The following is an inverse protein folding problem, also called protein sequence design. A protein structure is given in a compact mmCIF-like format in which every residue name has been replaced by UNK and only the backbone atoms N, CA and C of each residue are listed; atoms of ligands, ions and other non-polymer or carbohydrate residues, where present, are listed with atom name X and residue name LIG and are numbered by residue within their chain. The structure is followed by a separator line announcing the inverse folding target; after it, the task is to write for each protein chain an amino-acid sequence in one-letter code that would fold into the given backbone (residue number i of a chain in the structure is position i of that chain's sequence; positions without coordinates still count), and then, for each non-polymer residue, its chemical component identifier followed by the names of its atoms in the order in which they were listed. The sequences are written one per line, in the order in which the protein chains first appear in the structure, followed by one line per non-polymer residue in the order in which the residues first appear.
data_IF_747718793701
#
_entry.id   IF_747718793701
#
_cell.length_a   1.000
_cell.length_b   1.000
_cell.length_c   1.000
_cell.angle_alpha   90.00
_cell.angle_beta   90.00
_cell.angle_gamma   90.00
#
_symmetry.space_group_name_H-M   'P 1'
#
loop_
_entity.id
_entity.type
_entity.pdbx_description
1 polymer ?
#
# COMPACT_ATOMS: atom_id res chain seq x y z
N UNK A 1 -10.69 -40.59 -0.93
CA UNK A 1 -10.31 -41.43 -0.18
C UNK A 1 -9.30 -41.27 1.01
N UNK A 2 -9.97 -41.12 2.09
CA UNK A 2 -8.89 -41.05 3.02
C UNK A 2 -7.87 -41.64 3.17
N UNK A 3 -5.82 -40.96 3.44
CA UNK A 3 -4.81 -41.02 3.70
C UNK A 3 -4.62 -41.50 4.79
N UNK A 4 -3.83 -42.04 5.17
CA UNK A 4 -3.14 -41.91 6.44
C UNK A 4 -2.05 -41.33 6.23
N UNK A 5 -1.78 -40.42 7.21
CA UNK A 5 -0.25 -39.42 7.29
C UNK A 5 0.72 -40.23 8.38
N UNK A 6 2.06 -40.39 7.29
CA UNK A 6 2.98 -41.02 8.29
C UNK A 6 3.67 -39.77 8.65
N UNK A 7 4.72 -40.21 9.65
CA UNK A 7 5.90 -39.03 10.37
C UNK A 7 6.79 -39.09 9.41
N UNK A 8 7.01 -37.74 8.78
CA UNK A 8 7.84 -37.73 7.31
C UNK A 8 9.38 -37.83 7.91
N UNK A 9 9.99 -38.20 9.21
CA UNK A 9 11.22 -38.32 9.26
C UNK A 9 11.11 -40.24 9.97
N UNK A 10 10.18 -41.07 9.99
CA UNK A 10 10.58 -42.29 10.31
C UNK A 10 9.53 -43.33 9.75
N UNK A 11 8.47 -42.77 9.48
CA UNK A 11 7.23 -43.44 8.38
C UNK A 11 6.44 -43.87 9.19
N UNK A 12 6.67 -43.85 10.88
CA UNK A 12 5.65 -44.08 11.63
C UNK A 12 4.03 -43.49 11.48
N UNK A 13 2.74 -44.48 12.12
CA UNK A 13 1.50 -43.65 11.74
C UNK A 13 0.27 -43.65 12.97
N UNK A 14 1.06 -43.89 13.92
CA UNK A 14 0.86 -43.82 15.22
C UNK A 14 1.37 -42.41 16.39
N UNK A 15 0.40 -41.74 16.51
CA UNK A 15 0.46 -40.08 17.24
C UNK A 15 0.05 -40.28 18.30
N UNK A 16 1.07 -39.29 19.81
CA UNK A 16 0.33 -39.02 20.42
C UNK A 16 0.26 -37.30 20.59
N UNK A 17 -0.88 -36.75 21.15
CA UNK A 17 -1.58 -35.38 21.30
C UNK A 17 -0.77 -34.58 22.43
N UNK A 18 0.00 -33.59 21.83
CA UNK A 18 0.29 -32.56 23.10
C UNK A 18 -0.68 -31.29 23.35
N UNK A 19 -1.57 -30.84 23.96
CA UNK A 19 -2.32 -29.76 23.91
C UNK A 19 -1.66 -28.71 24.05
N UNK A 20 -1.91 -27.58 23.25
CA UNK A 20 -1.12 -25.97 23.24
C UNK A 20 -2.65 -25.13 22.88
N UNK A 21 -2.56 -23.52 23.48
CA UNK A 21 -3.19 -23.33 22.59
C UNK A 21 -3.40 -23.09 21.43
N UNK A 22 -4.27 -22.24 20.66
CA UNK A 22 -4.41 -22.32 19.18
C UNK A 22 -4.24 -23.22 18.38
N UNK A 23 -2.84 -24.03 18.80
CA UNK A 23 -2.20 -25.51 17.48
C UNK A 23 -2.64 -26.71 18.98
N UNK A 24 -2.73 -27.25 18.15
CA UNK A 24 -2.13 -29.00 18.90
C UNK A 24 -0.77 -29.66 18.05
N UNK A 25 -0.06 -30.07 19.56
CA UNK A 25 1.21 -31.07 18.66
C UNK A 25 0.84 -32.04 18.83
N UNK A 26 1.51 -32.83 17.24
CA UNK A 26 1.02 -34.11 17.24
C UNK A 26 2.28 -34.90 17.04
N UNK A 27 2.55 -35.71 18.30
CA UNK A 27 4.01 -36.48 18.39
C UNK A 27 4.15 -37.78 17.75
N UNK A 28 5.23 -37.67 17.01
CA UNK A 28 5.19 -39.27 16.67
C UNK A 28 5.77 -40.37 17.74
N UNK A 29 4.86 -41.42 17.57
CA UNK A 29 5.07 -41.66 18.94
C UNK A 29 6.32 -42.88 19.03
N UNK A 30 7.34 -43.12 17.96
CA UNK A 30 8.68 -43.68 17.57
C UNK A 30 9.57 -42.57 17.48
N UNK A 31 9.33 -41.50 17.20
CA UNK A 31 11.13 -40.67 16.96
C UNK A 31 10.54 -39.27 17.41
N UNK A 32 9.58 -39.35 18.15
CA UNK A 32 9.15 -37.90 18.80
C UNK A 32 8.93 -36.35 18.11
N UNK A 33 9.07 -36.71 16.85
CA UNK A 33 9.06 -35.78 15.58
C UNK A 33 7.66 -35.62 16.19
N UNK A 34 7.77 -33.52 15.80
CA UNK A 34 6.35 -32.95 16.49
C UNK A 34 5.65 -32.81 14.90
N UNK A 35 4.86 -32.67 14.99
CA UNK A 35 3.89 -31.63 13.68
C UNK A 35 3.05 -30.62 14.40
N UNK A 36 2.77 -29.65 13.90
CA UNK A 36 1.46 -28.78 14.46
C UNK A 36 0.57 -28.81 13.40
N UNK A 37 -0.48 -28.89 14.76
CA UNK A 37 -2.06 -29.09 13.64
C UNK A 37 -2.91 -27.84 14.24
N UNK A 38 -3.34 -27.07 13.63
CA UNK A 38 -4.04 -26.08 13.84
C UNK A 38 -5.31 -26.22 14.54
N UNK A 39 -5.69 -26.04 15.64
CA UNK A 39 -7.22 -26.49 16.11
C UNK A 39 -7.61 -25.51 15.95
N UNK A 40 -7.61 -24.42 15.96
CA UNK A 40 -8.39 -22.81 15.62
C UNK A 40 -8.02 -22.23 17.04
N UNK A 41 -8.02 -20.91 16.89
CA UNK A 41 -7.93 -20.11 17.74
C UNK A 41 -8.73 -20.44 19.14
N UNK A 42 -7.93 -19.97 20.27
CA UNK A 42 -8.81 -20.74 21.47
C UNK A 42 -8.97 -21.83 21.94
N UNK A 43 -8.52 -22.74 20.99
CA UNK A 43 -9.07 -24.11 20.73
C UNK A 43 -8.01 -25.15 21.06
N UNK A 44 -8.39 -26.20 21.48
CA UNK A 44 -7.53 -27.58 21.24
C UNK A 44 -8.13 -28.69 21.46
N UNK A 45 -7.29 -29.90 21.93
CA UNK A 45 -7.86 -31.36 21.73
C UNK A 45 -7.09 -32.07 23.41
N UNK A 46 -8.01 -32.51 24.08
CA UNK A 46 -7.97 -33.68 25.11
C UNK A 46 -6.84 -34.52 24.49
N UNK A 47 -5.74 -34.80 25.24
CA UNK A 47 -5.21 -36.04 25.12
C UNK A 47 -5.23 -37.20 24.58
N UNK A 48 -6.27 -37.77 25.37
CA UNK A 48 -7.05 -38.87 25.19
C UNK A 48 -8.39 -39.16 24.69
N UNK A 49 -8.68 -40.38 23.97
CA UNK A 49 -9.89 -40.55 23.48
C UNK A 49 -10.99 -40.28 24.02
N UNK A 50 -11.84 -39.77 24.12
CA UNK A 50 -13.15 -39.40 24.48
C UNK A 50 -14.31 -40.53 24.63
N UNK A 51 -14.09 -41.74 24.22
CA UNK A 51 -14.62 -42.95 23.92
C UNK A 51 -14.15 -43.77 24.94
N UNK A 52 -12.79 -44.11 24.99
CA UNK A 52 -12.28 -45.13 25.72
C UNK A 52 -10.69 -44.99 26.50
N UNK A 53 -10.35 -43.54 26.19
CA UNK A 53 -9.02 -43.07 27.08
C UNK A 53 -7.76 -42.95 26.27
N UNK A 54 -7.88 -43.60 25.30
CA UNK A 54 -6.28 -44.23 24.43
C UNK A 54 -5.70 -43.08 24.40
N UNK A 55 -4.79 -43.08 23.82
CA UNK A 55 -3.87 -42.15 23.84
C UNK A 55 -2.81 -41.84 22.60
N UNK A 56 -3.45 -43.02 21.95
CA UNK A 56 -2.84 -43.39 20.59
C UNK A 56 -3.83 -42.96 19.51
N UNK A 57 -2.64 -42.11 18.49
CA UNK A 57 -4.15 -41.72 17.30
C UNK A 57 -3.26 -41.89 16.24
N UNK A 58 -4.15 -41.67 14.73
CA UNK A 58 -3.69 -41.79 13.38
C UNK A 58 -4.36 -40.68 12.74
N UNK A 59 -3.78 -40.22 11.68
CA UNK A 59 -4.14 -38.68 10.97
C UNK A 59 -4.43 -39.19 10.15
N UNK A 60 -5.95 -38.89 9.46
CA UNK A 60 -6.48 -39.34 8.10
C UNK A 60 -6.89 -37.83 7.35
N UNK A 61 -5.64 -37.99 6.75
CA UNK A 61 -6.04 -36.92 5.56
C UNK A 61 -7.16 -36.89 4.25
N UNK A 62 -7.78 -36.00 4.09
CA UNK A 62 -8.83 -35.97 3.28
C UNK A 62 -8.56 -34.70 2.33
N UNK A 63 -8.15 -35.18 1.03
CA UNK A 63 -8.22 -34.38 -0.01
C UNK A 63 -9.18 -33.28 -0.82
N UNK A 64 -9.57 -32.29 -0.68
CA UNK A 64 -10.70 -32.05 -1.42
C UNK A 64 -10.40 -31.01 -2.02
N UNK A 65 -9.90 -31.22 -3.12
CA UNK A 65 -9.09 -29.99 -4.19
C UNK A 65 -7.59 -29.42 -3.59
N UNK A 66 -7.46 -28.54 -3.34
CA UNK A 66 -6.71 -27.43 -3.24
C UNK A 66 -6.68 -27.41 -1.46
N UNK A 67 -7.86 -28.10 -1.19
CA UNK A 67 -7.97 -28.03 0.78
C UNK A 67 -7.57 -29.48 0.97
N UNK A 68 -6.31 -29.53 2.09
CA UNK A 68 -6.20 -30.74 2.85
C UNK A 68 -6.97 -30.74 4.60
N UNK A 69 -7.82 -31.56 4.19
CA UNK A 69 -8.65 -31.64 5.75
C UNK A 69 -8.04 -32.87 6.78
N UNK A 70 -7.75 -32.88 7.69
CA UNK A 70 -6.93 -33.89 8.71
C UNK A 70 -7.61 -34.12 10.02
N UNK A 71 -8.21 -35.68 9.87
CA UNK A 71 -9.02 -36.19 11.48
C UNK A 71 -8.15 -36.89 11.57
N UNK A 72 -8.19 -36.60 13.41
CA UNK A 72 -7.50 -37.22 14.46
C UNK A 72 -8.39 -38.44 14.73
N UNK A 73 -8.14 -39.93 14.59
CA UNK A 73 -8.72 -41.38 14.75
C UNK A 73 -7.83 -41.74 15.85
N UNK A 74 -8.61 -42.19 17.18
CA UNK A 74 -8.63 -43.14 17.94
C UNK A 74 -8.02 -44.35 17.01
N UNK A 75 -6.47 -45.37 18.02
CA UNK A 75 -6.28 -46.41 17.40
C UNK A 75 -7.28 -47.24 17.60
N UNK A 76 -8.11 -47.32 18.62
CA UNK A 76 -8.80 -48.34 19.15
C UNK A 76 -10.18 -48.38 18.89
N UNK A 77 -10.91 -47.43 19.10
CA UNK A 77 -12.11 -47.29 18.41
C UNK A 77 -12.53 -46.45 17.66
N UNK A 78 -11.30 -46.14 16.55
CA UNK A 78 -11.73 -45.19 15.86
C UNK A 78 -12.58 -43.71 15.78
N UNK A 79 -13.11 -43.70 17.00
CA UNK A 79 -13.56 -42.16 17.90
C UNK A 79 -12.59 -40.81 17.75
N UNK A 80 -12.73 -39.76 18.25
CA UNK A 80 -12.24 -38.82 18.30
C UNK A 80 -11.46 -38.30 19.40
N UNK A 81 -10.52 -37.35 19.53
CA UNK A 81 -10.20 -36.83 20.82
C UNK A 81 -11.43 -35.69 21.10
N UNK A 82 -11.52 -35.21 22.02
CA UNK A 82 -12.48 -34.32 22.24
C UNK A 82 -11.90 -32.61 22.13
N UNK A 83 -12.49 -31.81 21.28
CA UNK A 83 -12.29 -30.64 21.42
C UNK A 83 -12.62 -29.80 22.74
N UNK A 84 -11.79 -28.65 22.86
CA UNK A 84 -12.52 -27.67 23.83
C UNK A 84 -11.41 -26.51 23.96
N UNK A 85 -11.97 -25.25 24.56
CA UNK A 85 -11.74 -24.61 24.55
C UNK A 85 -10.64 -23.90 25.65
N UNK A 86 -9.41 -22.58 25.45
CA UNK A 86 -8.09 -22.51 26.45
C UNK A 86 -8.35 -21.20 26.08
N UNK A 87 -7.49 -20.58 26.70
CA UNK A 87 -6.99 -19.07 27.05
C UNK A 87 -5.72 -18.90 26.80
N UNK A 88 -4.93 -18.09 26.09
CA UNK A 88 -3.58 -17.92 25.86
C UNK A 88 -2.67 -18.39 26.77
N UNK A 89 -3.05 -18.58 28.62
CA UNK A 89 -2.36 -18.82 29.13
C UNK A 89 -2.49 -20.33 29.30
N UNK A 90 -3.54 -21.24 28.59
CA UNK A 90 -3.65 -22.50 28.78
C UNK A 90 -4.80 -22.99 29.67
N UNK A 91 -5.50 -21.96 30.51
CA UNK A 91 -6.39 -22.46 31.21
C UNK A 91 -7.76 -22.76 30.91
N UNK A 92 -8.73 -23.30 30.36
CA UNK A 92 -10.28 -24.03 30.20
C UNK A 92 -10.85 -22.94 30.28
N UNK A 93 -11.62 -22.85 29.18
CA UNK A 93 -12.88 -21.67 29.13
C UNK A 93 -13.77 -22.31 28.48
N UNK A 94 -15.00 -21.61 28.94
CA UNK A 94 -16.03 -21.94 28.27
C UNK A 94 -16.45 -20.97 26.57
N UNK A 95 -17.46 -22.14 25.72
CA UNK A 95 -17.37 -21.78 24.64
C UNK A 95 -17.75 -20.10 24.80
N UNK A 96 -18.80 -19.56 25.28
CA UNK A 96 -19.04 -17.65 25.33
C UNK A 96 -18.02 -16.94 25.96
N UNK A 97 -16.96 -17.35 26.72
CA UNK A 97 -15.81 -16.62 26.95
C UNK A 97 -14.48 -16.49 25.64
N UNK A 98 -14.53 -17.76 24.92
CA UNK A 98 -13.97 -18.05 23.57
C UNK A 98 -14.59 -17.15 22.70
N UNK A 99 -15.94 -17.14 22.58
CA UNK A 99 -16.43 -16.18 21.37
C UNK A 99 -16.12 -14.73 21.77
N UNK A 100 -16.12 -13.90 23.26
CA UNK A 100 -15.71 -12.69 23.74
C UNK A 100 -14.33 -12.39 23.43
N UNK A 101 -13.51 -13.56 23.42
CA UNK A 101 -12.17 -13.57 23.26
C UNK A 101 -11.51 -13.36 21.35
N UNK A 102 -12.22 -14.08 20.82
CA UNK A 102 -12.59 -14.09 19.41
C UNK A 102 -12.98 -12.17 18.69
N UNK A 103 -13.82 -11.76 19.78
CA UNK A 103 -14.58 -10.10 19.02
C UNK A 103 -13.46 -9.38 20.03
N UNK A 104 -12.39 -10.15 21.02
CA UNK A 104 -11.62 -8.77 21.16
C UNK A 104 -10.74 -8.86 21.01
N UNK A 105 -9.95 -9.71 20.06
CA UNK A 105 -8.74 -9.70 19.05
C UNK A 105 -9.85 -9.39 17.57
N UNK A 106 -10.65 -9.22 17.13
CA UNK A 106 -10.94 -8.42 15.92
C UNK A 106 -11.35 -6.85 16.27
N UNK A 107 -11.87 -6.42 17.62
CA UNK A 107 -11.18 -5.43 17.98
C UNK A 107 -10.17 -5.10 17.65
N UNK A 108 -9.22 -5.50 18.37
CA UNK A 108 -7.83 -5.41 18.64
C UNK A 108 -7.40 -4.73 17.10
N UNK A 109 -8.10 -5.83 16.08
CA UNK A 109 -6.95 -5.51 14.88
C UNK A 109 -8.06 -4.08 14.14
N UNK A 110 -9.48 -3.99 14.09
CA UNK A 110 -10.05 -3.06 13.84
C UNK A 110 -9.43 -1.76 14.15
N UNK A 111 -9.19 -1.47 15.73
CA UNK A 111 -8.33 -0.10 16.02
C UNK A 111 -7.22 0.18 15.82
N UNK A 112 -6.52 -1.23 15.30
CA UNK A 112 -5.17 -0.89 14.81
C UNK A 112 -5.34 -0.56 12.91
N UNK A 113 -5.85 -0.90 12.67
CA UNK A 113 -6.66 -0.60 11.46
C UNK A 113 -7.12 1.14 11.18
N UNK A 114 -7.90 1.34 12.38
CA UNK A 114 -8.34 2.79 12.60
C UNK A 114 -7.15 3.60 12.04
N UNK A 115 -6.13 3.28 13.13
CA UNK A 115 -4.52 4.39 13.79
C UNK A 115 -4.26 4.39 12.12
N UNK A 116 -3.85 2.91 11.24
CA UNK A 116 -3.29 3.26 9.84
C UNK A 116 -3.89 4.28 8.80
N UNK A 117 -5.47 4.24 9.32
CA UNK A 117 -5.94 5.03 8.34
C UNK A 117 -5.99 6.47 8.67
N UNK A 118 -5.88 7.12 10.06
CA UNK A 118 -5.36 8.31 10.53
C UNK A 118 -4.40 8.69 10.21
N UNK A 119 -3.31 7.72 10.38
CA UNK A 119 -2.16 8.37 9.93
C UNK A 119 -1.81 8.70 8.37
N UNK A 120 -2.59 7.52 7.64
CA UNK A 120 -2.87 7.89 6.05
C UNK A 120 -3.08 9.36 5.65
N UNK A 121 -4.15 9.50 6.65
CA UNK A 121 -5.26 11.02 6.35
C UNK A 121 -4.13 12.01 6.70
N UNK A 122 -3.59 12.03 7.90
CA UNK A 122 -2.61 13.18 7.93
C UNK A 122 -1.63 13.10 7.05
N UNK A 123 -0.97 12.01 6.40
CA UNK A 123 -0.13 12.33 5.78
C UNK A 123 -0.77 13.02 3.94
N UNK A 124 -1.93 12.74 3.94
CA UNK A 124 -2.66 12.98 2.75
C UNK A 124 -2.88 14.81 2.98
N UNK A 125 -3.34 14.74 3.94
CA UNK A 125 -3.51 16.57 4.44
C UNK A 125 -2.55 17.82 3.88
N UNK A 126 -1.24 16.82 4.92
CA UNK A 126 -0.07 17.43 4.62
C UNK A 126 0.50 17.57 3.12
N UNK A 127 -0.21 16.71 2.46
CA UNK A 127 0.60 16.82 0.87
C UNK A 127 -0.71 17.66 0.11
N UNK A 128 -1.40 17.57 0.39
CA UNK A 128 -2.91 18.78 0.00
C UNK A 128 -2.22 20.17 0.31
N UNK A 129 -1.91 20.46 1.81
CA UNK A 129 -1.24 21.81 1.81
C UNK A 129 0.05 22.11 0.60
N UNK A 130 1.08 21.10 1.08
CA UNK A 130 2.44 21.60 -0.18
C UNK A 130 1.97 21.53 -1.38
N UNK A 131 1.09 20.73 -2.24
CA UNK A 131 0.57 21.31 -2.95
C UNK A 131 -0.24 22.93 -3.56
N UNK A 132 -0.92 23.18 -2.65
CA UNK A 132 -1.30 24.51 -2.48
C UNK A 132 -0.56 25.43 -2.34
N UNK A 133 0.18 25.18 -1.67
CA UNK A 133 1.81 26.24 -1.40
C UNK A 133 2.35 26.12 -3.05
N UNK A 134 2.58 25.09 -3.72
CA UNK A 134 3.18 25.23 -4.86
C UNK A 134 2.60 25.71 -5.97
N UNK A 135 1.29 25.44 -6.31
CA UNK A 135 0.16 26.25 -7.12
C UNK A 135 0.06 27.77 -6.77
N UNK A 136 0.30 28.24 -5.66
CA UNK A 136 0.05 29.67 -5.16
C UNK A 136 1.64 30.38 -5.55
N UNK A 137 2.59 29.63 -5.66
CA UNK A 137 3.69 30.34 -5.65
C UNK A 137 3.74 30.33 -8.11
N UNK A 138 3.21 29.51 -8.57
CA UNK A 138 3.09 29.17 -9.83
C UNK A 138 2.24 30.57 -10.13
N UNK A 139 1.53 30.49 -9.48
CA UNK A 139 0.08 31.81 -9.69
C UNK A 139 0.74 33.06 -9.64
N UNK A 140 2.11 32.98 -8.76
CA UNK A 140 2.37 34.55 -8.89
C UNK A 140 3.43 34.54 -9.72
N UNK A 141 4.27 33.76 -9.82
CA UNK A 141 5.48 33.65 -11.26
C UNK A 141 4.28 34.02 -12.61
N UNK A 142 3.69 33.44 -12.80
CA UNK A 142 2.56 33.79 -13.76
C UNK A 142 2.14 35.21 -14.28
N UNK A 143 1.75 36.09 -12.55
CA UNK A 143 1.46 37.12 -13.30
C UNK A 143 2.85 38.32 -13.16
N UNK A 144 3.61 37.82 -12.88
CA UNK A 144 5.19 38.56 -12.89
C UNK A 144 5.63 38.00 -14.43
N UNK A 145 5.01 36.84 -15.11
CA UNK A 145 5.65 36.76 -16.23
C UNK A 145 4.91 37.79 -17.01
N UNK A 146 3.44 38.06 -17.09
CA UNK A 146 2.07 38.86 -17.62
C UNK A 146 2.67 40.17 -17.67
N UNK A 147 3.33 40.85 -16.59
CA UNK A 147 3.73 41.96 -16.52
C UNK A 147 5.08 42.20 -17.16
N UNK A 148 5.69 41.63 -16.89
CA UNK A 148 7.14 41.32 -17.75
C UNK A 148 6.96 41.08 -19.42
N UNK A 149 5.84 40.91 -19.99
CA UNK A 149 5.53 40.83 -21.23
C UNK A 149 4.57 41.99 -21.97
N UNK A 150 3.56 42.42 -20.89
CA UNK A 150 3.30 44.23 -21.30
C UNK A 150 4.65 44.91 -21.08
N UNK A 151 5.01 44.78 -20.21
CA UNK A 151 6.67 46.02 -20.43
C UNK A 151 7.44 45.72 -21.98
N UNK A 152 7.22 44.81 -22.27
CA UNK A 152 8.04 44.46 -23.17
C UNK A 152 7.08 44.83 -24.94
N UNK A 153 5.54 44.74 -24.77
CA UNK A 153 5.33 45.11 -25.69
C UNK A 153 5.33 46.75 -25.71
N UNK A 154 5.05 47.49 -24.42
CA UNK A 154 5.62 48.76 -24.42
C UNK A 154 6.99 49.36 -24.94
N UNK A 155 7.70 48.51 -24.54
CA UNK A 155 8.92 49.13 -25.43
C UNK A 155 9.08 48.79 -26.83
N UNK A 156 8.36 47.81 -27.33
CA UNK A 156 8.42 47.66 -28.73
C UNK A 156 7.32 48.46 -29.71
N UNK A 157 6.41 49.06 -29.38
CA UNK A 157 5.22 50.03 -29.50
C UNK A 157 6.21 51.70 -29.43
N UNK A 158 7.22 51.78 -28.51
CA UNK A 158 7.64 52.62 -28.50
C UNK A 158 8.92 53.09 -29.25
N UNK A 159 9.87 51.74 -29.87
CA UNK A 159 10.58 51.75 -30.76
C UNK A 159 10.07 51.82 -32.09
N UNK A 160 8.66 51.25 -32.36
CA UNK A 160 8.07 51.55 -33.70
C UNK A 160 7.54 52.86 -34.04
N UNK A 161 6.75 53.76 -32.83
CA UNK A 161 7.72 55.05 -33.23
C UNK A 161 8.91 55.44 -33.38
N UNK A 162 10.18 55.54 -33.28
CA UNK A 162 11.32 56.02 -33.23
C UNK A 162 11.68 55.75 -34.14
N UNK A 163 11.42 54.59 -35.35
CA UNK A 163 11.66 54.04 -36.37
C UNK A 163 10.83 55.23 -37.02
N UNK A 164 9.56 55.00 -36.85
CA UNK A 164 8.51 56.37 -38.10
C UNK A 164 9.29 57.65 -38.13
N UNK A 165 9.31 58.32 -36.96
CA UNK A 165 10.05 59.69 -36.40
C UNK A 165 11.14 59.83 -37.61
N UNK A 166 12.25 58.53 -37.35
CA UNK A 166 13.56 58.46 -38.20
C UNK A 166 13.32 58.32 -39.39
N UNK A 167 12.69 57.31 -39.99
CA UNK A 167 12.13 57.59 -41.38
C UNK A 167 11.46 58.98 -42.20
N UNK A 168 10.75 59.50 -41.34
CA UNK A 168 10.23 60.87 -41.61
C UNK A 168 11.55 62.01 -42.17
N UNK A 169 12.24 61.90 -40.67
CA UNK A 169 13.58 62.74 -40.88
C UNK A 169 14.37 62.77 -42.38
N UNK A 170 14.87 60.77 -42.51
CA UNK A 170 15.22 60.49 -43.35
C UNK A 170 14.69 61.25 -44.58
N UNK A 171 13.72 61.33 -44.79
CA UNK A 171 12.68 61.60 -46.55
C UNK A 171 12.89 62.96 -46.49
N UNK A 172 12.83 63.80 -45.17
CA UNK A 172 12.64 65.35 -45.08
C UNK A 172 14.64 65.54 -45.80
N UNK A 173 15.37 64.73 -45.11
CA UNK A 173 17.19 65.18 -45.50
C UNK A 173 17.30 64.74 -47.05
N UNK A 174 16.62 63.65 -47.06
CA UNK A 174 16.81 63.53 -49.13
C UNK A 174 16.09 64.57 -49.61
N UNK A 175 14.79 65.27 -48.96
CA UNK A 175 14.42 66.39 -50.22
C UNK A 175 15.26 67.81 -50.15
N UNK A 176 16.32 67.90 -48.61
CA UNK A 176 17.01 68.87 -48.42
C UNK A 176 17.98 68.80 -49.32
N UNK A 177 18.96 67.06 -49.88
CA UNK A 177 19.81 67.14 -51.12
C UNK A 177 19.49 67.43 -52.12
N UNK A 178 18.17 66.99 -52.42
CA UNK A 178 17.87 66.73 -53.91
C UNK A 178 17.61 68.59 -54.19
N UNK A 179 17.19 69.20 -53.30
CA UNK A 179 17.61 70.75 -53.46
C UNK A 179 18.42 71.70 -53.36
N UNK A 180 19.63 71.38 -52.38
CA UNK A 180 20.95 71.78 -52.75
C UNK A 180 21.48 71.25 -54.14
N UNK A 181 21.34 70.02 -54.62
CA UNK A 181 22.00 69.18 -55.90
C UNK A 181 21.19 70.32 -56.73
N UNK A 182 20.16 70.64 -56.66
CA UNK A 182 19.08 71.65 -57.99
C UNK A 182 19.86 72.81 -57.89
N UNK A 183 20.44 73.43 -56.96
CA UNK A 183 21.00 74.59 -56.72
C UNK A 183 22.32 74.94 -57.40
N UNK A 184 23.06 74.12 -56.80
CA UNK A 184 24.60 73.43 -57.35
C UNK A 184 24.51 73.51 -58.89
N UNK A 185 23.82 72.33 -59.41
CA UNK A 185 23.33 72.55 -61.08
C UNK A 185 23.09 74.11 -61.76
N UNK A 186 22.27 75.00 -61.11
CA UNK A 186 22.17 76.13 -61.27
C UNK A 186 23.67 77.02 -61.30
N UNK A 187 24.26 77.40 -60.22
CA UNK A 187 25.04 77.82 -60.77
C UNK A 187 26.18 77.70 -61.69
N UNK A 188 26.47 76.16 -61.19
CA UNK A 188 27.13 75.55 -62.27
C UNK A 188 27.25 75.82 -63.95
N UNK A 189 25.58 76.46 -64.46
CA UNK A 189 25.45 76.66 -65.55
C UNK A 189 25.94 78.78 -65.84
N UNK A 190 25.45 78.97 -64.49
CA UNK A 190 26.04 80.47 -64.88
C UNK A 190 27.41 81.04 -65.35
N UNK A 191 28.35 79.99 -64.84
CA UNK A 191 30.08 80.41 -65.46
C UNK A 191 30.25 79.54 -66.54
#
# INVERSE_FOLDING_TARGET
MAKTKSCDRCGEVIFKINSICEDAEIICQKCNNVIYFNAGKYTTYEKKCSHCENDLFKLRRYDYGDKEIIKIECTKCKGEPKQYYVDREGNKIDRSVREILLIKDTIESVENNIYNIEDTISDIDNRVYYLESEVGSIINNIYSKDEMINGLEDNVDNIKSDIYSMSSEIDRLKNDIENIDNQIYRLEREF
#
